data_IF_915137155957
#
_entry.id   IF_915137155957
#
_cell.length_a   1.000
_cell.length_b   1.000
_cell.length_c   1.000
_cell.angle_alpha   90.00
_cell.angle_beta   90.00
_cell.angle_gamma   90.00
#
_symmetry.space_group_name_H-M   'P 1'
#
loop_
_entity.id
_entity.type
_entity.pdbx_description
1 polymer ?
#
# COMPACT_ATOMS: atom_id res chain seq x y z
N UNK A 1 -10.34 10.88 -7.42
CA UNK A 1 -9.05 10.61 -7.74
C UNK A 1 -8.82 9.15 -8.03
N UNK A 2 -7.99 8.77 -9.17
CA UNK A 2 -7.68 7.85 -10.15
C UNK A 2 -6.53 7.32 -8.82
N UNK A 3 -6.65 6.07 -8.21
CA UNK A 3 -5.91 5.40 -7.56
C UNK A 3 -4.92 4.58 -8.70
N UNK A 4 -3.00 4.76 -8.06
CA UNK A 4 -2.39 3.98 -8.83
C UNK A 4 -2.53 2.66 -9.53
N UNK A 5 -3.16 2.80 -10.40
CA UNK A 5 -3.19 0.93 -11.08
C UNK A 5 -2.00 0.52 -10.93
N UNK A 6 -1.24 -0.37 -10.73
CA UNK A 6 -0.35 -0.42 -10.58
C UNK A 6 -0.49 -1.93 -11.39
N UNK A 7 -0.54 -1.94 -12.36
CA UNK A 7 -0.99 -3.62 -13.38
C UNK A 7 0.14 -4.14 -12.90
N UNK A 8 -0.47 -5.51 -11.75
CA UNK A 8 0.94 -6.33 -11.38
C UNK A 8 1.79 -6.78 -12.52
N UNK A 9 3.00 -6.52 -12.78
CA UNK A 9 3.94 -6.84 -14.10
C UNK A 9 3.86 -8.71 -13.73
N UNK A 10 3.94 -9.11 -14.88
CA UNK A 10 3.92 -11.17 -14.92
C UNK A 10 5.08 -11.66 -14.36
N UNK A 11 5.59 -11.08 -13.36
CA UNK A 11 7.02 -11.50 -12.51
C UNK A 11 6.86 -12.55 -11.44
N UNK A 12 5.96 -13.64 -11.82
CA UNK A 12 5.72 -14.52 -10.66
C UNK A 12 6.45 -16.14 -11.84
N UNK A 13 7.28 -15.52 -12.37
CA UNK A 13 7.99 -16.92 -12.39
C UNK A 13 9.60 -17.39 -11.69
N UNK A 14 9.72 -16.72 -10.53
CA UNK A 14 11.18 -16.51 -9.51
C UNK A 14 10.97 -16.24 -8.28
N UNK A 15 9.62 -16.68 -7.50
CA UNK A 15 9.32 -16.70 -6.65
C UNK A 15 8.96 -18.24 -6.23
N UNK A 16 9.40 -18.79 -4.59
CA UNK A 16 8.89 -19.67 -4.00
C UNK A 16 7.33 -19.92 -4.26
N UNK A 17 6.72 -20.66 -4.08
CA UNK A 17 5.14 -19.99 -4.47
C UNK A 17 4.48 -19.67 -3.03
N UNK A 18 4.44 -18.40 -3.13
CA UNK A 18 3.80 -17.12 -2.39
C UNK A 18 2.35 -17.49 -3.14
N UNK A 19 1.77 -18.29 -2.23
CA UNK A 19 0.22 -18.02 -2.97
C UNK A 19 0.00 -16.88 -2.37
N UNK A 20 -0.01 -15.74 -2.74
CA UNK A 20 -1.12 -14.52 -2.44
C UNK A 20 -2.43 -14.83 -2.48
N UNK A 21 -2.96 -14.79 -1.45
CA UNK A 21 -4.57 -15.35 -1.82
C UNK A 21 -4.64 -13.83 -1.28
N UNK A 22 -4.59 -12.93 -2.22
CA UNK A 22 -5.43 -11.20 -2.14
C UNK A 22 -5.12 -10.69 -3.12
N UNK A 23 -5.68 -9.81 -3.69
CA UNK A 23 -5.79 -8.62 -4.94
C UNK A 23 -5.20 -7.29 -4.40
N UNK A 24 -4.46 -6.66 -5.34
CA UNK A 24 -3.67 -5.18 -4.85
C UNK A 24 -4.61 -4.96 -5.79
N UNK A 25 -5.35 -3.66 -5.04
CA UNK A 25 -6.78 -2.42 -5.49
C UNK A 25 -5.76 -1.24 -5.28
N UNK A 26 -6.62 -0.22 -6.08
CA UNK A 26 -6.65 1.12 -5.41
C UNK A 26 -7.35 1.29 -4.45
N UNK A 27 -6.82 2.55 -3.37
CA UNK A 27 -7.30 3.05 -2.98
C UNK A 27 -8.92 3.27 -2.69
N UNK A 28 -9.48 2.20 -1.84
CA UNK A 28 -10.86 2.16 -1.75
C UNK A 28 -11.67 3.04 -1.18
N UNK A 29 -10.94 3.81 -0.51
CA UNK A 29 -11.40 5.15 0.41
C UNK A 29 -10.08 6.32 -0.08
N UNK A 30 -10.17 6.75 -1.15
CA UNK A 30 -9.28 7.87 -1.83
C UNK A 30 -9.77 9.20 -0.93
N UNK A 31 -10.78 9.38 -0.64
CA UNK A 31 -11.40 10.63 0.46
C UNK A 31 -10.39 10.92 1.87
N UNK A 32 -9.78 9.79 2.35
CA UNK A 32 -9.01 9.72 3.09
C UNK A 32 -7.79 10.52 3.17
N UNK A 33 -7.23 11.00 1.92
CA UNK A 33 -5.95 11.48 1.63
C UNK A 33 -4.95 10.62 2.35
N UNK A 34 -4.77 9.12 2.76
CA UNK A 34 -3.76 8.54 3.21
C UNK A 34 -2.54 8.38 2.80
N UNK A 35 -2.09 8.68 1.28
CA UNK A 35 -1.21 8.88 0.65
C UNK A 35 -0.41 10.12 0.40
N UNK A 36 -1.16 10.91 0.72
CA UNK A 36 -0.52 12.39 0.61
C UNK A 36 0.37 12.81 2.13
N UNK A 37 -0.50 11.64 3.63
CA UNK A 37 -0.10 12.24 4.95
C UNK A 37 1.10 11.13 5.57
N UNK A 38 1.82 10.46 4.69
CA UNK A 38 2.30 9.73 5.09
C UNK A 38 4.11 9.83 4.56
N UNK A 39 4.80 9.45 5.16
CA UNK A 39 6.73 9.81 4.66
C UNK A 39 6.63 9.73 3.48
N UNK A 40 6.28 8.44 2.74
CA UNK A 40 6.84 8.86 1.28
C UNK A 40 6.10 10.26 0.33
N UNK A 41 5.02 10.99 0.47
CA UNK A 41 4.75 12.01 0.40
C UNK A 41 6.05 13.13 -0.20
N UNK A 42 7.21 12.99 1.29
CA UNK A 42 8.11 14.05 0.67
C UNK A 42 9.03 13.67 -0.85
N UNK A 43 9.36 12.30 -0.80
CA UNK A 43 9.98 11.51 -2.01
C UNK A 43 9.14 12.34 -3.14
N UNK A 44 7.53 12.26 -3.31
CA UNK A 44 6.98 12.01 -4.34
C UNK A 44 6.60 13.90 -4.44
N UNK A 45 6.82 15.02 -3.66
CA UNK A 45 7.33 16.38 -4.07
C UNK A 45 8.55 16.65 -4.56
N UNK A 46 9.87 15.68 -4.50
CA UNK A 46 10.79 15.74 -5.30
C UNK A 46 10.50 15.15 -6.10
N UNK A 47 9.41 14.82 -7.08
CA UNK A 47 9.07 13.99 -8.35
C UNK A 47 9.74 12.23 -8.35
N UNK A 48 10.08 11.65 -7.14
CA UNK A 48 9.99 10.77 -7.60
C UNK A 48 8.94 9.77 -6.47
N UNK A 49 8.62 8.37 -7.98
CA UNK A 49 7.35 7.96 -7.66
C UNK A 49 7.48 6.75 -6.54
N UNK A 50 6.64 6.79 -6.09
CA UNK A 50 6.65 6.34 -4.60
C UNK A 50 5.40 5.37 -4.67
N UNK A 51 5.45 4.62 -3.42
CA UNK A 51 4.09 3.52 -3.43
C UNK A 51 3.88 3.49 -1.73
N UNK A 52 2.79 3.28 -1.53
CA UNK A 52 1.95 2.81 -0.42
C UNK A 52 1.42 2.36 -0.24
N UNK A 53 1.70 1.39 0.38
CA UNK A 53 1.24 -0.86 0.30
C UNK A 53 0.82 -0.22 2.38
N UNK A 54 -0.72 -0.84 2.23
CA UNK A 54 -1.53 -1.44 3.38
C UNK A 54 -2.60 -2.08 3.57
N UNK A 55 -2.82 -2.81 4.61
CA UNK A 55 -4.41 -3.63 3.88
C UNK A 55 -5.32 -2.54 3.78
N UNK A 56 -6.14 -3.48 2.92
CA UNK A 56 -7.27 -2.62 2.48
C UNK A 56 -8.70 -3.26 3.18
N UNK A 57 -9.68 -2.13 3.14
CA UNK A 57 -11.57 -2.70 3.68
C UNK A 57 -11.99 -1.85 3.12
N UNK A 58 -13.33 -2.85 2.84
CA UNK A 58 -14.20 -2.14 1.92
C UNK A 58 -15.18 -1.51 2.77
N UNK A 59 -16.10 -0.67 2.61
CA UNK A 59 -16.87 0.29 3.65
C UNK A 59 -18.18 -0.76 3.72
N UNK A 60 -18.65 -1.12 4.77
CA UNK A 60 -20.12 -1.98 4.93
C UNK A 60 -19.33 -3.65 5.23
N UNK A 61 -17.95 -3.81 5.30
CA UNK A 61 -17.73 -4.97 5.85
C UNK A 61 -16.68 -5.36 7.46
N UNK A 62 -16.79 -6.21 7.76
CA UNK A 62 -16.04 -6.64 9.71
C UNK A 62 -15.13 -5.89 9.14
N UNK A 63 -14.03 -5.94 8.29
CA UNK A 63 -13.15 -5.04 8.30
C UNK A 63 -12.64 -3.55 8.50
N UNK A 64 -13.64 -3.32 7.68
CA UNK A 64 -14.41 -1.61 8.08
C UNK A 64 -14.93 -1.39 9.65
N UNK A 65 -14.81 -2.01 9.95
CA UNK A 65 -15.56 -1.78 11.44
C UNK A 65 -14.32 -2.47 12.35
N UNK A 66 -13.52 -3.57 12.08
CA UNK A 66 -12.50 -3.44 13.19
C UNK A 66 -11.48 -2.03 13.05
N UNK A 67 -11.05 -1.37 11.57
CA UNK A 67 -10.44 -0.11 11.28
C UNK A 67 -11.11 0.93 12.20
N UNK A 68 -12.34 0.92 12.16
CA UNK A 68 -13.18 1.80 12.73
C UNK A 68 -12.66 2.47 13.82
N UNK A 69 -12.88 0.82 14.59
CA UNK A 69 -12.52 0.65 15.78
C UNK A 69 -11.38 1.19 16.37
N UNK A 70 -10.59 0.37 16.04
CA UNK A 70 -9.06 0.65 16.04
C UNK A 70 -8.59 2.53 15.78
N UNK A 71 -8.84 2.85 14.93
CA UNK A 71 -8.90 4.14 14.77
C UNK A 71 -9.61 4.98 15.84
N UNK A 72 -10.65 5.06 16.44
CA UNK A 72 -11.30 6.03 16.95
C UNK A 72 -10.91 5.53 18.36
N UNK A 73 -10.29 4.02 18.74
CA UNK A 73 -10.01 3.74 20.04
C UNK A 73 -8.47 3.77 20.89
N UNK A 74 -7.59 3.34 19.76
CA UNK A 74 -6.04 3.19 20.01
C UNK A 74 -5.37 3.62 19.20
N UNK A 75 -5.52 3.68 18.08
CA UNK A 75 -4.94 4.62 16.95
C UNK A 75 -3.69 5.87 17.88
N UNK A 76 -2.44 5.98 17.48
CA UNK A 76 -1.84 7.15 18.74
C UNK A 76 -1.73 6.80 20.08
N UNK A 77 -2.16 5.82 20.74
CA UNK A 77 -2.08 5.22 22.02
C UNK A 77 -1.66 4.22 22.39
N UNK A 78 -1.60 4.37 23.92
CA UNK A 78 -0.87 2.99 24.93
C UNK A 78 -1.47 1.82 24.26
N UNK A 79 -2.40 1.89 24.18
CA UNK A 79 -3.71 0.98 23.99
C UNK A 79 -3.26 0.09 22.16
N UNK A 80 -2.58 1.00 21.62
CA UNK A 80 -2.35 0.28 20.30
C UNK A 80 -1.00 -0.95 20.54
N UNK A 81 -1.42 -2.10 20.86
CA UNK A 81 -0.43 -3.21 20.91
C UNK A 81 -0.82 -4.64 19.97
N UNK A 82 0.02 -5.37 20.60
CA UNK A 82 -0.10 -6.18 19.57
C UNK A 82 -1.54 -7.44 20.16
N UNK A 83 -2.28 -6.98 21.11
CA UNK A 83 -3.25 -7.75 21.83
C UNK A 83 -4.21 -7.26 21.35
N UNK A 84 -4.67 -6.48 20.76
CA UNK A 84 -5.69 -5.97 19.78
C UNK A 84 -6.45 -6.50 18.65
N UNK A 85 -7.89 -6.64 19.12
CA UNK A 85 -8.84 -7.37 17.63
C UNK A 85 -8.25 -7.00 16.59
N UNK A 86 -8.07 -7.60 15.20
CA UNK A 86 -7.80 -7.58 14.04
C UNK A 86 -6.71 -7.16 13.71
N UNK A 87 -5.74 -8.00 14.83
CA UNK A 87 -4.13 -8.57 14.46
C UNK A 87 -3.94 -9.48 14.09
N UNK A 88 -3.87 -9.70 12.65
CA UNK A 88 -3.58 -10.83 11.78
C UNK A 88 -2.30 -11.34 11.14
N UNK A 89 -1.01 -11.75 12.25
CA UNK A 89 0.17 -11.97 11.63
C UNK A 89 0.21 -12.29 10.23
N UNK A 90 -0.40 -13.58 10.15
CA UNK A 90 -0.61 -14.13 8.85
C UNK A 90 -0.38 -13.71 7.87
N UNK A 91 -1.30 -12.57 7.49
CA UNK A 91 -1.99 -12.01 6.47
C UNK A 91 -0.45 -10.75 6.67
N UNK A 92 -0.07 -10.35 7.76
CA UNK A 92 1.47 -9.12 7.43
C UNK A 92 2.46 -9.72 6.95
N UNK A 93 2.74 -11.11 7.22
CA UNK A 93 3.77 -11.74 6.73
C UNK A 93 3.40 -12.06 4.94
N UNK A 94 2.49 -12.47 4.90
CA UNK A 94 1.97 -11.78 3.27
C UNK A 94 2.13 -10.47 2.64
N UNK A 95 1.93 -9.78 3.32
CA UNK A 95 1.95 -8.54 2.87
C UNK A 95 3.70 -7.89 2.76
N UNK A 96 4.34 -8.36 3.90
CA UNK A 96 6.10 -8.29 3.49
C UNK A 96 6.61 -8.79 2.92
N UNK A 97 6.29 -9.98 2.55
CA UNK A 97 6.76 -11.06 1.51
C UNK A 97 6.42 -10.15 -0.22
N UNK A 98 5.71 -10.13 -0.52
CA UNK A 98 5.12 -9.40 -1.39
C UNK A 98 5.79 -7.64 -1.62
N UNK A 99 5.57 -7.12 -0.34
CA UNK A 99 6.34 -5.88 -0.54
C UNK A 99 7.68 -6.13 -1.21
N UNK A 100 8.74 -7.11 -0.17
CA UNK A 100 10.05 -7.61 -0.65
C UNK A 100 10.19 -7.81 -2.15
N UNK A 101 9.25 -8.56 -2.34
CA UNK A 101 9.70 -9.44 -4.27
C UNK A 101 9.49 -7.88 -4.70
N UNK A 102 8.41 -6.73 -4.95
CA UNK A 102 8.16 -5.90 -5.36
C UNK A 102 9.70 -4.88 -5.37
N UNK A 103 10.12 -5.14 -4.02
CA UNK A 103 11.37 -4.07 -4.05
C UNK A 103 12.33 -5.33 -4.68
N UNK A 104 12.87 -5.88 -4.76
CA UNK A 104 13.69 -6.81 -5.70
C UNK A 104 13.17 -6.60 -6.74
N UNK A 105 12.09 -6.79 -7.68
CA UNK A 105 11.77 -6.15 -8.99
C UNK A 105 12.33 -5.01 -9.20
N UNK A 106 11.90 -3.66 -8.59
CA UNK A 106 11.75 -2.47 -8.61
C UNK A 106 13.42 -2.18 -8.72
N UNK A 107 14.38 -3.21 -7.83
CA UNK A 107 15.96 -2.74 -8.28
C UNK A 107 16.66 -3.53 -8.90
N UNK A 108 16.17 -4.49 -9.50
CA UNK A 108 16.63 -5.21 -10.62
C UNK A 108 16.37 -4.78 -12.22
N UNK A 109 15.23 -3.73 -12.00
CA UNK A 109 14.88 -3.32 -13.29
C UNK A 109 15.54 -2.64 -14.02
N UNK A 110 15.63 -2.78 -15.30
CA UNK A 110 16.62 -2.29 -16.74
C UNK A 110 16.13 -0.54 -16.67
N UNK A 111 15.25 -0.13 -16.13
CA UNK A 111 14.59 1.27 -16.05
C UNK A 111 13.93 1.76 -14.65
N UNK A 112 13.90 3.29 -14.51
CA UNK A 112 13.39 3.61 -12.79
C UNK A 112 11.90 3.62 -13.04
N UNK A 113 11.54 3.40 -12.26
CA UNK A 113 9.74 3.92 -11.85
C UNK A 113 9.22 4.99 -12.67
N UNK A 114 8.06 4.91 -13.21
CA UNK A 114 7.37 6.45 -13.70
C UNK A 114 6.38 6.62 -13.02
N UNK A 115 6.10 7.76 -13.30
CA UNK A 115 4.57 8.75 -13.00
C UNK A 115 3.64 7.95 -14.11
N UNK A 116 2.47 7.33 -13.95
CA UNK A 116 1.79 7.70 -15.02
C UNK A 116 1.46 8.49 -15.65
N UNK A 117 1.30 8.81 -16.62
CA UNK A 117 1.06 9.77 -17.82
C UNK A 117 -0.15 10.66 -17.32
N UNK A 118 -1.34 10.13 -16.91
CA UNK A 118 -2.23 11.06 -16.06
C UNK A 118 -2.11 11.79 -14.74
N UNK A 119 -0.77 11.09 -14.33
CA UNK A 119 -0.57 10.83 -12.49
C UNK A 119 -0.62 12.79 -12.32
N UNK A 120 -1.46 12.92 -11.00
CA UNK A 120 -1.18 14.50 -10.68
C UNK A 120 0.22 14.71 -10.36
N UNK A 121 0.49 13.97 -9.80
CA UNK A 121 1.84 13.37 -9.15
C UNK A 121 3.13 13.62 -10.78
N UNK A 122 3.10 12.89 -11.55
CA UNK A 122 3.83 12.95 -12.83
C UNK A 122 4.44 14.54 -13.00
N UNK A 123 3.59 15.76 -13.08
CA UNK A 123 4.07 16.97 -13.32
C UNK A 123 4.43 17.70 -12.37
N UNK A 124 6.04 17.59 -12.28
CA UNK A 124 6.73 18.91 -11.61
C UNK A 124 6.35 19.82 -12.51
N UNK A 125 5.89 21.03 -11.84
CA UNK A 125 6.48 22.31 -12.24
C UNK A 125 7.30 22.49 -12.09
N UNK A 126 8.07 23.09 -13.09
CA UNK A 126 9.39 23.41 -13.08
C UNK A 126 9.04 24.91 -13.22
#
# INVERSE_FOLDING_TARGET
MPALAVKAPPFLEYSPPVTLIGEVVPDPNPDRNVFIRADQYSFVREGVPALFMKFGFLKNTPEYQIEHDWRANRYHSPSDDLDQPGIFKEEAVKLDAYTAALAVHVANADARPQWLPDSIFGHKSR
#
